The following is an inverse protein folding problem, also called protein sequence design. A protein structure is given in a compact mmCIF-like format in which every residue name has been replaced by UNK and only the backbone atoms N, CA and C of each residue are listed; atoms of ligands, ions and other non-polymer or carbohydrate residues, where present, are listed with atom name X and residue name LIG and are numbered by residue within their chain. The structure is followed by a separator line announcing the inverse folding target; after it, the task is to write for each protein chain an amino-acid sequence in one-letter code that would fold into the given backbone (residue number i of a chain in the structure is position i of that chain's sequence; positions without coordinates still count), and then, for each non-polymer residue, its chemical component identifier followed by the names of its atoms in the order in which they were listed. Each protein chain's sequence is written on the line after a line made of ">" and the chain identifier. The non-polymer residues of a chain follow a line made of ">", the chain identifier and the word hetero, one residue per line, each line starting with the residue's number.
data_IF_446958551622
#
_entry.id   IF_446958551622
#
_cell.length_a   1.000
_cell.length_b   1.000
_cell.length_c   1.000
_cell.angle_alpha   90.00
_cell.angle_beta   90.00
_cell.angle_gamma   90.00
#
_symmetry.space_group_name_H-M   'P 1'
#
loop_
_entity.id
_entity.type
_entity.pdbx_description
1 polymer ?
#
# COMPACT_ATOMS: atom_id res chain seq x y z
N UNK A 1 20.50 20.11 -4.72
CA UNK A 1 20.48 19.11 -3.55
C UNK A 1 18.64 19.49 -2.90
N UNK A 2 18.22 18.15 -2.93
CA UNK A 2 16.14 17.39 -2.65
C UNK A 2 16.61 17.41 -1.57
N UNK A 3 15.35 17.72 -0.87
CA UNK A 3 14.97 17.37 0.72
C UNK A 3 14.18 16.19 0.15
N UNK A 4 14.28 15.07 1.51
CA UNK A 4 13.72 13.57 1.27
C UNK A 4 12.24 14.19 1.63
N UNK A 5 11.59 13.54 0.80
CA UNK A 5 9.76 13.81 0.29
C UNK A 5 9.06 13.05 1.90
N UNK A 6 8.25 14.04 1.87
CA UNK A 6 7.25 13.91 2.96
C UNK A 6 6.52 12.48 3.05
N UNK A 7 7.28 11.67 3.40
CA UNK A 7 6.28 10.29 3.32
C UNK A 7 5.05 10.37 4.47
N UNK A 8 4.71 10.85 5.25
CA UNK A 8 3.48 11.11 5.76
C UNK A 8 2.21 11.77 5.56
N UNK A 9 2.55 12.68 4.33
CA UNK A 9 1.92 13.38 3.92
C UNK A 9 1.53 12.41 2.16
N UNK A 10 2.08 11.81 1.66
CA UNK A 10 2.18 10.40 1.13
C UNK A 10 0.86 9.70 1.70
N UNK A 11 1.38 9.04 3.04
CA UNK A 11 0.45 8.07 3.91
C UNK A 11 -0.83 8.46 4.06
N UNK A 12 -0.79 9.80 4.41
CA UNK A 12 -2.33 10.31 4.48
C UNK A 12 -3.02 10.18 3.41
N UNK A 13 -2.87 10.28 2.06
CA UNK A 13 -3.60 9.69 1.09
C UNK A 13 -4.26 8.69 1.05
N UNK A 14 -2.94 7.53 0.77
CA UNK A 14 -2.94 6.14 1.35
C UNK A 14 -4.38 5.81 2.97
N UNK A 15 -4.06 6.07 3.70
CA UNK A 15 -4.99 6.51 4.96
C UNK A 15 -6.37 6.86 4.60
N UNK A 16 -6.96 7.81 3.91
CA UNK A 16 -8.01 8.32 3.36
C UNK A 16 -8.63 6.94 2.46
N UNK A 17 -7.81 6.43 1.55
CA UNK A 17 -8.40 5.28 0.83
C UNK A 17 -8.63 4.07 2.05
N UNK A 18 -7.94 4.17 2.29
CA UNK A 18 -8.37 2.80 4.12
C UNK A 18 -9.96 3.04 4.55
N UNK A 19 -9.75 4.32 4.98
CA UNK A 19 -11.41 4.25 5.79
C UNK A 19 -12.64 4.52 4.58
N UNK A 20 -12.05 5.08 3.28
CA UNK A 20 -13.46 4.95 2.32
C UNK A 20 -13.69 3.51 2.12
N UNK A 21 -12.45 2.69 1.87
CA UNK A 21 -13.03 0.99 1.83
C UNK A 21 -13.39 0.23 3.48
N UNK A 22 -13.14 0.80 4.18
CA UNK A 22 -13.97 0.67 5.57
C UNK A 22 -15.11 1.01 5.37
N UNK A 23 -15.33 2.44 5.15
CA UNK A 23 -16.70 2.67 4.93
C UNK A 23 -17.92 2.16 4.11
N UNK A 24 -17.21 1.35 3.00
CA UNK A 24 -18.03 0.66 1.77
C UNK A 24 -18.38 -0.67 2.85
N UNK A 25 -17.86 -0.79 4.02
CA UNK A 25 -17.54 -2.72 3.94
C UNK A 25 -16.91 -3.21 3.94
N UNK A 26 -15.34 -2.55 3.19
CA UNK A 26 -14.42 -3.55 3.12
C UNK A 26 -13.50 -3.81 4.39
N UNK A 27 -12.05 -4.15 3.54
CA UNK A 27 -10.86 -4.45 4.48
C UNK A 27 -10.12 -2.50 4.27
N UNK A 28 -9.85 -2.36 5.42
CA UNK A 28 -9.43 -0.64 5.42
C UNK A 28 -7.52 -0.65 5.07
N UNK A 29 -7.55 -0.87 3.90
CA UNK A 29 -6.65 -1.23 3.29
C UNK A 29 -6.24 -0.40 2.22
N UNK A 30 -5.68 0.88 2.06
CA UNK A 30 -5.23 1.52 0.81
C UNK A 30 -3.74 1.91 0.36
N UNK A 31 -3.99 2.65 -0.89
CA UNK A 31 -2.57 2.76 -1.38
C UNK A 31 -2.86 3.95 -2.16
N UNK A 32 -1.61 4.27 -2.16
CA UNK A 32 -1.68 5.64 -3.48
C UNK A 32 0.05 5.43 -4.41
N UNK A 33 -0.02 5.84 -5.46
CA UNK A 33 1.24 6.09 -6.27
C UNK A 33 1.92 7.27 -6.44
N UNK A 34 2.63 7.67 -6.20
CA UNK A 34 3.48 9.06 -6.44
C UNK A 34 4.92 8.63 -7.58
N UNK A 35 5.16 9.97 -8.33
CA UNK A 35 6.00 10.06 -8.73
C UNK A 35 7.10 11.66 -8.60
N UNK A 36 8.27 10.78 -8.29
CA UNK A 36 9.23 11.99 -7.62
C UNK A 36 9.89 12.73 -9.25
N UNK A 37 9.66 14.00 -9.27
CA UNK A 37 9.50 14.80 -9.98
C UNK A 37 11.17 15.16 -10.04
N UNK A 38 12.16 15.43 -11.28
CA UNK A 38 13.04 16.65 -11.46
C UNK A 38 13.43 17.52 -10.33
N UNK A 39 12.57 18.31 -10.04
CA UNK A 39 13.04 19.54 -8.88
C UNK A 39 12.69 18.58 -7.48
N UNK A 40 12.49 17.48 -7.54
CA UNK A 40 12.48 16.16 -6.25
C UNK A 40 11.22 16.78 -5.27
N UNK A 41 10.40 17.29 -5.73
CA UNK A 41 8.90 17.08 -5.22
C UNK A 41 8.00 16.01 -6.18
N UNK A 42 6.77 15.85 -5.37
CA UNK A 42 6.12 14.09 -6.08
C UNK A 42 4.96 14.63 -5.97
N UNK A 43 3.93 13.87 -7.25
CA UNK A 43 3.23 13.94 -8.18
C UNK A 43 2.63 12.69 -7.32
N UNK A 44 1.06 13.13 -6.97
CA UNK A 44 0.12 12.04 -7.12
C UNK A 44 -0.41 11.38 -8.46
N UNK A 45 -0.41 10.42 -8.82
CA UNK A 45 -0.43 9.36 -9.87
C UNK A 45 -1.82 8.77 -10.03
N UNK A 46 -2.20 7.80 -8.95
CA UNK A 46 -3.03 7.50 -8.49
C UNK A 46 -3.15 6.40 -7.40
N UNK A 47 -4.43 6.49 -6.61
CA UNK A 47 -5.02 5.95 -5.60
C UNK A 47 -5.29 4.83 -5.47
N UNK A 48 -5.97 4.10 -4.41
CA UNK A 48 -6.82 3.02 -4.30
C UNK A 48 -6.86 2.29 -2.92
N UNK A 49 -8.21 1.51 -2.85
CA UNK A 49 -7.88 0.69 -1.62
C UNK A 49 -8.47 -0.87 -1.81
N UNK A 50 -8.18 -1.86 -1.18
CA UNK A 50 -8.99 -3.06 -1.17
C UNK A 50 -10.56 -3.29 -1.59
N UNK A 51 -10.72 -3.99 -2.89
CA UNK A 51 -11.94 -4.03 -3.03
C UNK A 51 -12.32 -5.70 -2.74
N UNK A 52 -11.81 -6.49 -2.13
CA UNK A 52 -12.09 -7.59 -1.83
C UNK A 52 -13.63 -8.17 -1.79
N UNK A 53 -14.10 -7.12 -0.94
CA UNK A 53 -15.45 -7.46 -0.57
C UNK A 53 -16.71 -6.46 -1.66
N UNK A 54 -16.50 -5.11 -1.73
CA UNK A 54 -16.88 -4.19 -2.51
C UNK A 54 -17.36 -4.75 -3.90
N UNK A 55 -15.62 -5.58 -4.56
CA UNK A 55 -16.72 -6.36 -6.46
C UNK A 55 -16.75 -7.58 -6.33
N UNK A 56 -16.14 -8.15 -4.95
CA UNK A 56 -15.81 -9.53 -4.95
C UNK A 56 -15.09 -10.29 -6.00
N UNK A 57 -13.68 -9.24 -5.69
CA UNK A 57 -12.34 -9.76 -6.50
C UNK A 57 -11.23 -9.86 -5.72
N UNK A 58 -10.84 -10.79 -5.45
CA UNK A 58 -9.84 -11.49 -4.66
C UNK A 58 -8.33 -10.57 -5.42
N UNK A 59 -8.26 -10.20 -6.14
CA UNK A 59 -7.06 -9.47 -6.73
C UNK A 59 -6.86 -8.26 -6.89
N UNK A 60 -7.94 -7.11 -6.30
CA UNK A 60 -7.72 -6.04 -5.68
C UNK A 60 -7.29 -5.61 -4.14
N UNK A 61 -6.47 -5.88 -4.02
CA UNK A 61 -5.77 -5.40 -3.26
C UNK A 61 -5.34 -3.68 -3.25
N UNK A 62 -4.61 -3.08 -1.83
CA UNK A 62 -5.21 -1.57 -2.04
C UNK A 62 -3.85 -1.39 -2.90
N UNK A 63 -2.86 -1.92 -3.02
CA UNK A 63 -1.54 -1.79 -3.73
C UNK A 63 -1.90 -1.71 -5.56
N UNK A 64 -2.67 -3.25 -5.88
CA UNK A 64 -3.48 -3.53 -7.20
C UNK A 64 -4.05 -3.12 -7.44
N UNK A 65 -5.40 -2.32 -6.50
CA UNK A 65 -6.50 -0.90 -7.05
C UNK A 65 -5.59 0.68 -7.84
N UNK A 66 -4.70 0.35 -6.61
CA UNK A 66 -3.71 2.06 -6.90
C UNK A 66 -2.87 1.60 -8.34
N UNK A 67 -2.70 0.57 -8.30
CA UNK A 67 -1.66 0.59 -9.70
C UNK A 67 -1.89 0.18 -11.13
N UNK A 68 -3.67 -0.82 -10.84
CA UNK A 68 -4.32 -0.39 -11.81
C UNK A 68 -5.30 1.06 -12.24
N UNK A 69 -5.09 1.39 -11.34
CA UNK A 69 -5.65 3.16 -11.65
C UNK A 69 -4.72 3.74 -12.08
N UNK A 70 -3.61 3.62 -11.54
CA UNK A 70 -2.07 4.28 -12.65
C UNK A 70 -2.21 4.03 -13.79
N UNK A 71 -2.62 3.24 -14.40
CA UNK A 71 -2.22 3.20 -15.80
C UNK A 71 -1.15 2.47 -16.37
N UNK A 72 -1.13 2.30 -17.34
CA UNK A 72 0.22 1.93 -18.43
C UNK A 72 1.20 3.26 -17.81
N UNK A 73 2.42 2.93 -17.59
CA UNK A 73 3.36 3.71 -17.64
C UNK A 73 4.68 3.20 -17.86
N UNK A 74 5.57 4.31 -18.63
CA UNK A 74 6.78 3.60 -19.35
C UNK A 74 8.11 2.52 -18.54
N UNK A 75 7.85 3.70 -17.20
CA UNK A 75 9.14 3.52 -16.24
C UNK A 75 8.13 3.58 -14.91
N UNK A 76 8.51 2.68 -13.93
CA UNK A 76 7.96 2.39 -12.41
C UNK A 76 9.31 2.81 -11.62
N UNK A 77 10.33 2.65 -12.24
CA UNK A 77 11.67 3.29 -11.17
C UNK A 77 11.44 4.27 -10.50
N UNK A 78 10.80 5.12 -10.89
CA UNK A 78 10.66 7.26 -10.28
C UNK A 78 9.38 6.81 -9.20
N UNK A 79 8.97 5.79 -9.62
CA UNK A 79 7.68 5.62 -8.86
C UNK A 79 7.82 5.22 -7.14
N UNK A 80 6.76 5.40 -6.58
CA UNK A 80 6.56 5.31 -5.06
C UNK A 80 5.36 4.76 -4.58
N UNK A 81 5.51 3.60 -4.21
CA UNK A 81 4.55 2.84 -3.59
C UNK A 81 3.96 2.87 -2.51
N UNK A 82 2.36 3.76 -1.96
CA UNK A 82 2.43 4.00 -0.35
C UNK A 82 1.06 3.36 -0.06
N UNK A 83 1.60 2.24 0.79
CA UNK A 83 0.31 1.36 1.50
C UNK A 83 0.56 1.81 2.83
N UNK A 84 -1.12 1.52 3.48
CA UNK A 84 -0.92 1.51 4.98
C UNK A 84 -0.63 0.33 5.85
N UNK A 85 -0.57 -1.15 5.25
CA UNK A 85 -0.06 -2.17 5.82
C UNK A 85 1.04 -2.53 4.74
N UNK A 86 2.34 -3.31 5.29
CA UNK A 86 2.65 -4.06 4.90
C UNK A 86 2.42 -4.78 3.72
N UNK A 87 3.10 -4.51 2.48
CA UNK A 87 2.34 -5.50 1.71
C UNK A 87 2.60 -7.24 1.53
N UNK A 88 1.77 -7.90 1.06
CA UNK A 88 1.81 -9.32 0.99
C UNK A 88 2.95 -10.10 -0.37
N UNK A 89 2.74 -11.06 -0.11
CA UNK A 89 3.88 -11.93 -1.28
C UNK A 89 3.38 -11.15 -2.90
N UNK A 90 1.82 -11.21 -3.17
CA UNK A 90 1.69 -10.64 -4.41
C UNK A 90 1.57 -9.34 -4.98
N UNK A 91 1.57 -9.02 -3.83
CA UNK A 91 1.64 -6.87 -4.20
C UNK A 91 3.81 -6.66 -3.96
N UNK A 92 4.15 -7.46 -3.07
CA UNK A 92 5.62 -7.65 -2.85
C UNK A 92 6.10 -7.59 -4.96
N UNK A 93 5.80 -8.84 -5.51
CA UNK A 93 5.96 -9.28 -6.22
C UNK A 93 5.80 -8.37 -7.22
N UNK A 94 4.07 -7.30 -7.45
CA UNK A 94 4.15 -6.20 -8.29
C UNK A 94 5.62 -5.04 -8.14
N UNK A 95 5.53 -5.20 -6.83
CA UNK A 95 5.87 -4.05 -6.84
C UNK A 95 7.91 -4.20 -7.16
N UNK A 96 8.16 -5.72 -6.99
CA UNK A 96 9.44 -6.19 -7.70
C UNK A 96 9.40 -6.04 -9.04
N UNK A 97 7.97 -6.97 -9.60
CA UNK A 97 8.17 -7.03 -11.33
C UNK A 97 8.44 -5.36 -11.93
N UNK A 98 7.70 -4.73 -11.61
CA UNK A 98 7.63 -3.29 -12.07
C UNK A 98 8.63 -2.27 -11.84
N UNK A 99 10.00 -2.96 -10.97
CA UNK A 99 11.04 -2.30 -11.03
C UNK A 99 10.35 -1.01 -9.54
N UNK A 100 9.84 -0.47 -8.91
CA UNK A 100 9.66 0.19 -8.32
C UNK A 100 10.75 0.13 -6.93
N UNK A 101 11.09 1.46 -6.47
CA UNK A 101 12.35 1.77 -5.72
C UNK A 101 12.22 1.80 -4.30
N UNK A 102 11.02 2.62 -3.95
CA UNK A 102 10.77 3.04 -2.98
C UNK A 102 9.84 2.40 -2.50
N UNK A 103 9.09 1.93 -1.70
CA UNK A 103 7.66 1.75 -0.90
C UNK A 103 7.59 2.58 0.51
N UNK A 104 6.55 3.02 1.22
CA UNK A 104 6.40 4.08 2.25
C UNK A 104 5.38 2.96 2.92
N UNK A 105 5.10 2.12 3.75
CA UNK A 105 4.73 1.69 4.43
C UNK A 105 3.85 1.82 5.63
N UNK A 106 2.45 2.07 6.10
CA UNK A 106 1.85 3.16 7.12
C UNK A 106 2.23 1.87 8.36
N UNK A 107 2.24 0.80 8.12
CA UNK A 107 2.34 -0.12 9.82
C UNK A 107 2.99 -1.67 9.41
N UNK A 108 3.88 -2.53 10.02
CA UNK A 108 3.71 -3.81 10.04
C UNK A 108 3.84 -4.58 11.35
N UNK A 109 2.93 -4.06 11.79
CA UNK A 109 2.05 -4.90 13.39
C UNK A 109 1.72 -6.05 13.24
N UNK A 110 0.64 -5.48 12.04
CA UNK A 110 -0.74 -6.44 12.34
C UNK A 110 -0.09 -7.42 11.10
N UNK A 111 0.26 -6.88 10.06
CA UNK A 111 1.18 -8.33 9.08
C UNK A 111 2.69 -7.36 8.80
N UNK A 112 3.04 -8.33 8.74
CA UNK A 112 4.80 -8.68 8.10
C UNK A 112 4.82 -9.64 7.04
N UNK A 113 5.61 -9.45 6.24
CA UNK A 113 5.80 -10.30 4.63
C UNK A 113 6.37 -9.84 3.59
N UNK A 114 5.87 -9.58 2.74
CA UNK A 114 7.22 -9.18 1.40
C UNK A 114 7.96 -8.28 1.43
N UNK A 115 7.47 -7.22 2.50
CA UNK A 115 9.04 -6.23 2.58
C UNK A 115 9.99 -6.29 2.96
N UNK A 116 10.48 -8.23 3.60
CA UNK A 116 11.79 -8.10 3.98
C UNK A 116 12.10 -8.98 2.48
N UNK A 117 11.69 -9.39 1.45
CA UNK A 117 12.16 -9.57 0.59
C UNK A 117 12.66 -8.27 -0.44
N UNK A 118 11.51 -7.49 -0.53
CA UNK A 118 12.38 -5.89 -1.12
C UNK A 118 13.42 -5.71 -0.35
N UNK A 119 13.39 -5.26 0.95
CA UNK A 119 14.76 -4.70 1.97
C UNK A 119 16.01 -5.64 1.03
N UNK A 120 15.82 -7.02 1.13
CA UNK A 120 17.25 -7.46 0.39
C UNK A 120 17.08 -7.71 -0.43
N UNK A 121 16.23 -7.31 -1.02
CA UNK A 121 16.76 -6.73 -3.04
C UNK A 121 17.41 -5.74 -2.95
N UNK A 122 17.40 -4.86 -1.90
CA UNK A 122 18.09 -3.52 -1.89
C UNK A 122 16.69 -1.79 -1.94
N UNK A 123 15.89 -2.43 -1.93
CA UNK A 123 14.66 -1.61 -1.92
C UNK A 123 14.84 -0.34 -1.28
N UNK A 124 14.24 0.44 -1.34
CA UNK A 124 14.25 1.82 -0.19
C UNK A 124 12.82 1.24 0.60
N UNK A 125 12.42 0.78 1.43
CA UNK A 125 11.55 0.87 2.66
C UNK A 125 11.34 1.31 3.45
N UNK A 126 10.04 2.10 3.90
CA UNK A 126 10.10 3.03 4.80
C UNK A 126 8.69 2.47 5.64
N UNK A 127 9.17 2.36 6.90
CA UNK A 127 7.86 1.82 7.92
C UNK A 127 7.86 2.91 8.65
N UNK A 128 6.77 3.72 8.81
CA UNK A 128 6.26 4.61 9.84
C UNK A 128 5.52 4.21 10.90
N UNK A 129 5.07 3.37 11.33
CA UNK A 129 4.92 2.70 12.35
C UNK A 129 3.94 3.94 12.75
N UNK A 130 2.70 4.05 12.03
CA UNK A 130 1.50 4.99 12.19
C UNK A 130 0.24 4.65 12.93
N UNK A 131 0.68 5.12 14.29
CA UNK A 131 -0.89 4.65 15.25
C UNK A 131 -2.18 4.15 14.59
N UNK A 132 -2.38 5.32 13.94
CA UNK A 132 -4.04 5.04 13.03
C UNK A 132 -4.16 4.13 12.22
N UNK A 133 -3.23 3.89 11.19
CA UNK A 133 -3.03 2.33 10.60
C UNK A 133 -2.58 1.41 11.38
N UNK A 134 -2.18 1.06 12.49
CA UNK A 134 -2.55 -0.15 13.55
C UNK A 134 -3.67 -0.25 14.12
N UNK A 135 -4.04 1.17 14.75
CA UNK A 135 -5.58 1.07 15.35
C UNK A 135 -6.39 0.57 14.55
N UNK A 136 -6.60 0.64 12.82
CA UNK A 136 -7.43 0.33 12.11
C UNK A 136 -7.64 -0.66 11.76
N UNK A 137 -5.94 -1.21 11.56
CA UNK A 137 -6.11 -2.82 10.94
C UNK A 137 -6.77 -3.38 11.98
N UNK A 138 -6.06 -3.32 13.37
CA UNK A 138 -6.43 -4.17 14.14
C UNK A 138 -7.48 -4.57 15.03
N UNK A 139 -7.93 -3.47 14.72
CA UNK A 139 -9.78 -3.30 15.10
C UNK A 139 -10.40 -4.09 13.98
N UNK A 140 -10.71 -4.13 12.77
CA UNK A 140 -10.68 -4.49 11.71
C UNK A 140 -10.74 -6.38 11.90
N UNK A 141 -9.42 -6.71 12.07
CA UNK A 141 -8.92 -7.99 12.11
C UNK A 141 -9.72 -8.80 13.17
N UNK A 142 -9.71 -7.85 14.15
CA UNK A 142 -10.66 -8.21 15.57
C UNK A 142 -12.38 -8.33 14.98
N UNK A 143 -12.63 -7.73 14.28
CA UNK A 143 -14.02 -7.86 14.33
C UNK A 143 -14.61 -8.63 12.92
N UNK A 144 -13.24 -8.98 12.12
CA UNK A 144 -13.36 -9.90 10.80
C UNK A 144 -12.52 -11.01 10.46
N UNK A 145 -11.87 -11.80 11.52
CA UNK A 145 -10.76 -12.59 11.18
C UNK A 145 -11.34 -13.21 10.11
N UNK A 146 -12.33 -14.01 9.70
CA UNK A 146 -12.76 -14.74 8.61
C UNK A 146 -11.95 -13.80 7.19
N UNK A 147 -12.75 -12.61 7.08
CA UNK A 147 -12.47 -11.62 5.81
C UNK A 147 -10.86 -11.92 5.80
N UNK A 148 -10.43 -11.13 6.46
CA UNK A 148 -8.78 -11.26 7.29
C UNK A 148 -7.85 -12.30 6.64
N UNK A 149 -7.91 -13.87 7.34
CA UNK A 149 -7.93 -14.78 6.72
C UNK A 149 -7.81 -15.22 4.84
N UNK A 150 -8.92 -15.10 4.55
CA UNK A 150 -9.18 -15.23 3.48
C UNK A 150 -8.76 -14.42 2.42
N UNK A 151 -7.98 -13.15 2.93
CA UNK A 151 -7.50 -11.68 1.84
C UNK A 151 -5.79 -12.29 2.23
N UNK A 152 -5.33 -13.04 3.46
CA UNK A 152 -4.08 -13.12 3.30
C UNK A 152 -3.39 -15.04 3.02
N UNK A 153 -4.81 -15.72 2.83
CA UNK A 153 -4.63 -17.20 2.39
C UNK A 153 -4.69 -17.70 3.89
N UNK A 154 -4.96 -17.58 4.72
CA UNK A 154 -4.86 -18.33 5.68
C UNK A 154 -6.68 -19.07 5.78
N UNK A 155 -6.46 -20.72 6.11
CA UNK A 155 -7.42 -21.44 6.75
C UNK A 155 -8.07 -20.87 8.30
#
# INVERSE_FOLDING_TARGET
>A
MHSTPDYRAMLAVALEEARTGLAEGGLPIGAAIFRVQEDGTVALISRGHNRRIQLGDPSLHGETDAFRNAGRQRSYRDLIMVTTLAPCWYCAGLIRQFGFRTVVIGESVNFSGGEHSLRELGLNVIDLADPECITMMRDYIAANPTVWNEDIGID
#
